data_IF_985670283466
#
_entry.id   IF_985670283466
#
_cell.length_a   1.000
_cell.length_b   1.000
_cell.length_c   1.000
_cell.angle_alpha   90.00
_cell.angle_beta   90.00
_cell.angle_gamma   90.00
#
_symmetry.space_group_name_H-M   'P 1'
#
loop_
_entity.id
_entity.type
_entity.pdbx_description
1 polymer ?
#
# COMPACT_ATOMS: atom_id res chain seq x y z
N UNK A 1 9.72 -44.56 1.03
CA UNK A 1 9.83 -43.70 0.79
C UNK A 1 8.47 -43.14 0.55
N UNK A 2 8.14 -42.31 2.19
CA UNK A 2 6.93 -41.77 2.39
C UNK A 2 6.48 -40.39 1.44
N UNK A 3 6.62 -39.92 0.61
CA UNK A 3 6.32 -38.49 0.00
C UNK A 3 5.13 -37.99 1.13
N UNK A 4 5.76 -37.26 2.11
CA UNK A 4 4.42 -35.84 2.99
C UNK A 4 3.94 -35.51 1.43
N UNK A 5 2.50 -35.93 1.34
CA UNK A 5 2.14 -34.90 0.44
C UNK A 5 1.92 -33.95 1.55
N UNK A 6 2.24 -32.69 0.90
CA UNK A 6 2.00 -31.33 1.62
C UNK A 6 0.73 -31.41 1.06
N UNK A 7 -0.45 -31.18 2.79
CA UNK A 7 -2.11 -31.04 2.03
C UNK A 7 -1.74 -29.22 1.56
N UNK A 8 -1.81 -29.43 0.52
CA UNK A 8 -1.90 -27.81 0.25
C UNK A 8 -3.84 -26.81 0.73
N UNK A 9 -3.49 -27.27 1.97
CA UNK A 9 -4.90 -26.34 2.01
C UNK A 9 -4.84 -25.02 1.24
N UNK A 10 -5.58 -24.76 0.16
CA UNK A 10 -6.28 -23.92 -0.30
C UNK A 10 -6.74 -22.62 0.82
N UNK A 11 -5.71 -21.42 0.99
CA UNK A 11 -5.99 -20.80 1.65
C UNK A 11 -7.37 -19.95 1.62
N UNK A 12 -8.31 -19.65 2.00
CA UNK A 12 -9.18 -18.67 1.50
C UNK A 12 -8.71 -17.20 1.73
N UNK A 13 -9.57 -16.52 1.69
CA UNK A 13 -9.14 -15.02 1.58
C UNK A 13 -9.15 -14.55 2.87
N UNK A 14 -9.75 -14.89 3.79
CA UNK A 14 -10.00 -14.56 5.02
C UNK A 14 -8.71 -15.15 5.85
N UNK A 15 -8.13 -16.58 5.92
CA UNK A 15 -6.75 -16.78 6.11
C UNK A 15 -5.63 -15.64 5.39
N UNK A 16 -5.50 -15.00 4.46
CA UNK A 16 -4.59 -14.47 3.56
C UNK A 16 -5.10 -12.79 4.44
N UNK A 17 -6.12 -12.46 4.65
CA UNK A 17 -6.17 -11.28 5.16
C UNK A 17 -5.64 -11.39 6.63
N UNK A 18 -5.91 -12.45 7.38
CA UNK A 18 -5.47 -12.77 9.02
C UNK A 18 -3.29 -12.76 8.74
N UNK A 19 -3.10 -13.56 8.05
CA UNK A 19 -1.75 -13.31 7.42
C UNK A 19 -1.13 -12.28 7.32
N UNK A 20 -1.89 -10.98 6.43
CA UNK A 20 -1.30 -9.60 6.50
C UNK A 20 -1.68 -9.17 7.21
N UNK A 21 -2.71 -9.31 8.13
CA UNK A 21 -3.00 -8.45 9.51
C UNK A 21 -1.74 -9.00 10.72
N UNK A 22 -0.92 -9.56 10.58
CA UNK A 22 -0.40 -10.37 11.44
C UNK A 22 1.17 -10.00 10.85
N UNK A 23 1.83 -9.73 9.54
CA UNK A 23 2.82 -9.16 9.57
C UNK A 23 3.39 -7.91 10.00
N UNK A 24 4.27 -7.74 11.07
CA UNK A 24 5.06 -7.24 11.68
C UNK A 24 5.91 -6.36 10.65
N UNK A 25 6.13 -5.21 9.66
CA UNK A 25 6.72 -4.78 8.56
C UNK A 25 7.90 -4.33 9.00
N UNK A 26 8.14 -4.50 10.69
CA UNK A 26 9.48 -3.80 11.11
C UNK A 26 10.34 -4.97 11.29
N UNK A 27 9.91 -6.64 11.03
CA UNK A 27 11.17 -7.24 11.64
C UNK A 27 12.27 -7.13 10.38
N UNK A 28 13.40 -7.81 11.01
CA UNK A 28 14.24 -8.04 10.05
C UNK A 28 14.18 -8.80 8.63
N UNK A 29 13.26 -9.31 8.28
CA UNK A 29 13.00 -10.39 7.43
C UNK A 29 11.35 -10.68 7.44
N UNK A 30 11.08 -9.76 5.94
CA UNK A 30 9.74 -10.30 5.70
C UNK A 30 9.28 -11.44 4.48
N UNK A 31 10.39 -12.37 4.85
CA UNK A 31 10.11 -13.40 2.91
C UNK A 31 8.55 -13.62 3.25
N UNK A 32 7.84 -13.99 4.36
CA UNK A 32 6.60 -14.75 4.50
C UNK A 32 5.68 -13.85 3.71
N UNK A 33 6.07 -12.71 3.79
CA UNK A 33 5.06 -11.48 2.80
C UNK A 33 4.77 -12.04 0.97
N UNK A 34 6.38 -12.40 0.57
CA UNK A 34 5.86 -12.67 -0.52
C UNK A 34 5.24 -14.10 -0.81
N UNK A 35 5.60 -14.71 -0.41
CA UNK A 35 4.40 -15.99 0.24
C UNK A 35 3.32 -15.81 0.12
N UNK A 36 2.90 -14.80 0.83
CA UNK A 36 1.36 -14.68 1.02
C UNK A 36 0.78 -13.68 0.03
N UNK A 37 1.45 -13.00 -0.93
CA UNK A 37 1.20 -12.24 -2.52
C UNK A 37 1.25 -13.17 -3.04
N UNK A 38 2.03 -14.12 -3.18
CA UNK A 38 2.27 -15.17 -4.53
C UNK A 38 0.72 -15.71 -4.43
N UNK A 39 0.07 -16.46 -3.24
CA UNK A 39 -0.83 -17.20 -2.92
C UNK A 39 -2.07 -16.36 -2.88
N UNK A 40 -2.50 -15.02 -2.96
CA UNK A 40 -3.28 -13.94 -3.07
C UNK A 40 -3.32 -14.09 -4.73
N UNK A 41 -2.58 -13.69 -5.38
CA UNK A 41 -2.55 -13.78 -6.56
C UNK A 41 -2.65 -15.28 -7.59
N UNK A 42 -2.51 -16.21 -6.71
CA UNK A 42 -3.84 -17.43 -6.94
C UNK A 42 -5.32 -17.63 -6.48
N UNK A 43 -5.78 -16.46 -6.56
CA UNK A 43 -7.08 -16.30 -6.35
C UNK A 43 -7.83 -15.03 -7.71
N UNK A 44 -8.98 -15.53 -7.36
CA UNK A 44 -9.52 -14.58 -8.67
C UNK A 44 -9.72 -13.23 -8.17
N UNK A 45 -9.72 -11.94 -8.95
CA UNK A 45 -9.19 -10.55 -8.81
C UNK A 45 -10.32 -10.06 -8.13
N UNK A 46 -11.53 -10.43 -7.82
CA UNK A 46 -12.26 -10.00 -7.17
C UNK A 46 -12.33 -10.23 -5.79
N UNK A 47 -12.14 -11.48 -5.61
CA UNK A 47 -11.75 -12.40 -4.12
C UNK A 47 -10.58 -11.00 -3.56
N UNK A 48 -9.46 -10.97 -4.30
CA UNK A 48 -8.31 -10.51 -4.08
C UNK A 48 -8.23 -8.78 -3.37
N UNK A 49 -9.11 -8.14 -3.76
CA UNK A 49 -9.43 -6.64 -3.72
C UNK A 49 -10.02 -6.53 -2.70
N UNK A 50 -10.33 -7.75 -2.28
CA UNK A 50 -10.81 -7.87 -0.18
C UNK A 50 -9.85 -7.83 0.36
N UNK A 51 -8.62 -8.23 0.56
CA UNK A 51 -7.20 -8.21 0.74
C UNK A 51 -6.29 -6.00 0.86
N UNK A 52 -6.80 -5.03 0.30
CA UNK A 52 -6.69 -4.13 -0.15
C UNK A 52 -6.47 -3.54 1.25
N UNK A 53 -7.57 -3.63 2.12
CA UNK A 53 -7.10 -2.80 3.26
C UNK A 53 -6.44 -3.48 4.20
N UNK A 54 -5.99 -4.88 4.11
CA UNK A 54 -5.03 -5.50 4.95
C UNK A 54 -3.57 -5.25 4.26
N UNK A 55 -3.37 -4.72 2.83
CA UNK A 55 -1.93 -4.93 2.50
C UNK A 55 -1.77 -3.25 3.22
N UNK A 56 -3.27 -2.08 2.64
CA UNK A 56 -2.29 -0.95 3.17
C UNK A 56 -2.03 -0.71 4.64
N UNK A 57 -2.72 -1.39 5.56
CA UNK A 57 -2.32 -2.05 7.03
C UNK A 57 -1.26 -2.38 7.24
N UNK A 58 -0.11 -2.71 6.39
CA UNK A 58 1.23 -3.63 6.47
C UNK A 58 1.66 -1.82 6.12
N UNK A 59 1.56 -1.17 5.23
CA UNK A 59 2.43 0.22 5.41
C UNK A 59 2.23 1.13 6.84
N UNK A 60 0.94 1.01 7.29
CA UNK A 60 0.74 2.10 8.16
C UNK A 60 1.03 1.58 9.58
N UNK A 61 1.65 0.38 9.59
CA UNK A 61 2.19 -0.28 11.31
C UNK A 61 3.91 -0.16 10.52
N UNK A 62 3.98 0.22 9.40
CA UNK A 62 5.63 0.40 9.01
C UNK A 62 5.93 1.42 10.19
N UNK A 63 7.63 1.88 10.46
CA UNK A 63 8.52 2.40 11.10
C UNK A 63 9.13 3.37 9.91
N UNK A 64 9.13 4.98 10.10
CA UNK A 64 9.75 5.78 9.31
C UNK A 64 11.25 5.92 8.86
N UNK A 65 11.91 4.80 9.17
CA UNK A 65 13.11 4.17 8.78
C UNK A 65 13.41 2.98 8.49
N UNK A 66 12.26 1.92 8.08
CA UNK A 66 12.68 0.72 8.13
C UNK A 66 12.27 0.67 6.63
N UNK A 67 13.15 0.04 6.08
CA UNK A 67 13.06 -0.04 4.77
C UNK A 67 12.92 -1.92 4.19
N UNK A 68 12.58 -2.30 3.27
CA UNK A 68 12.62 -3.74 2.76
C UNK A 68 12.27 -4.05 1.02
N UNK A 69 12.72 -4.63 0.47
CA UNK A 69 12.52 -4.81 -1.17
C UNK A 69 10.87 -5.34 -1.05
N UNK A 70 10.75 -6.32 0.07
CA UNK A 70 9.21 -6.88 0.05
C UNK A 70 8.03 -6.33 0.40
N UNK A 71 8.20 -4.91 0.46
CA UNK A 71 7.12 -3.95 0.63
C UNK A 71 6.87 -3.50 -0.63
N UNK A 72 8.11 -3.45 -2.01
CA UNK A 72 7.50 -3.24 -3.32
C UNK A 72 6.68 -4.27 -3.87
N UNK A 73 6.70 -5.90 -3.37
CA UNK A 73 5.92 -6.53 -3.45
C UNK A 73 4.69 -6.22 -3.45
N UNK A 74 4.21 -5.81 -2.09
CA UNK A 74 3.06 -5.78 -1.43
C UNK A 74 1.99 -4.18 -2.24
N UNK A 75 2.99 -3.34 -2.66
CA UNK A 75 2.83 -1.85 -3.25
C UNK A 75 2.35 -2.59 -4.63
N UNK A 76 2.48 -3.67 -5.49
CA UNK A 76 2.37 -3.75 -7.14
C UNK A 76 1.41 -4.53 -7.00
N UNK A 77 1.06 -5.47 -5.70
CA UNK A 77 -0.25 -5.78 -5.56
C UNK A 77 -1.01 -5.66 -5.60
N UNK A 78 -0.98 -3.97 -4.65
CA UNK A 78 -2.48 -3.41 -4.77
C UNK A 78 -2.64 -2.66 -5.76
N UNK A 79 -1.72 -2.11 -6.73
CA UNK A 79 -1.69 -1.47 -8.48
C UNK A 79 -2.05 -2.60 -9.27
N UNK A 80 -1.72 -3.59 -8.88
CA UNK A 80 -2.29 -4.59 -10.07
C UNK A 80 -3.57 -5.08 -9.89
N UNK A 81 -4.79 -4.62 -9.00
CA UNK A 81 -6.04 -4.89 -8.33
C UNK A 81 -6.96 -3.81 -9.19
N UNK A 82 -6.44 -2.66 -9.39
CA UNK A 82 -7.26 -1.53 -10.13
C UNK A 82 -8.28 -1.32 -8.87
N UNK A 83 -8.78 0.13 -8.90
CA UNK A 83 -9.80 0.75 -7.87
C UNK A 83 -9.65 0.55 -6.59
N UNK A 84 -8.15 0.80 -6.48
CA UNK A 84 -7.52 0.70 -4.48
C UNK A 84 -7.43 1.94 -4.48
N UNK A 85 -8.15 3.16 -5.10
CA UNK A 85 -8.10 4.31 -5.04
C UNK A 85 -9.03 5.08 -3.52
N UNK A 86 -9.83 4.65 -3.19
CA UNK A 86 -10.69 4.88 -2.26
C UNK A 86 -9.82 4.48 -0.67
N UNK A 87 -9.44 3.20 -0.92
CA UNK A 87 -8.27 2.66 0.40
C UNK A 87 -6.81 3.40 0.39
N UNK A 88 -6.87 3.61 -0.69
CA UNK A 88 -5.06 4.67 -0.37
C UNK A 88 -5.37 6.01 -0.28
N UNK A 89 -6.64 6.58 0.14
CA UNK A 89 -7.17 7.76 0.24
C UNK A 89 -7.53 7.88 2.05
N UNK A 90 -8.07 6.90 2.24
CA UNK A 90 -8.62 6.29 3.59
C UNK A 90 -7.23 6.02 4.57
N UNK A 91 -6.14 5.29 4.03
CA UNK A 91 -5.08 4.77 4.24
C UNK A 91 -4.34 6.25 4.52
N UNK A 92 -4.06 7.33 4.17
CA UNK A 92 -3.37 8.07 4.07
C UNK A 92 -4.18 9.02 5.01
N UNK A 93 -5.38 9.42 5.26
CA UNK A 93 -6.25 10.03 6.29
C UNK A 93 -5.81 9.32 7.97
N UNK A 94 -6.27 7.86 7.88
CA UNK A 94 -5.34 7.17 8.89
C UNK A 94 -3.56 7.23 9.49
N UNK A 95 -2.51 6.88 8.23
CA UNK A 95 -1.57 7.40 8.48
C UNK A 95 -0.43 7.64 7.23
N UNK A 96 -0.11 8.78 7.13
CA UNK A 96 0.61 8.94 5.94
C UNK A 96 2.08 8.47 5.92
N UNK A 97 2.03 7.94 5.02
CA UNK A 97 3.82 7.01 4.61
C UNK A 97 4.58 7.32 3.09
N UNK A 98 5.63 7.11 2.95
CA UNK A 98 6.25 7.05 2.08
C UNK A 98 5.91 6.13 0.46
N UNK A 99 4.87 5.35 1.13
CA UNK A 99 4.37 4.25 0.11
C UNK A 99 2.95 4.71 -0.77
N UNK A 100 2.17 5.45 0.42
CA UNK A 100 0.75 5.91 0.27
C UNK A 100 0.87 7.01 -0.63
N UNK A 101 2.12 7.76 -0.15
CA UNK A 101 2.24 9.16 -1.24
C UNK A 101 2.93 9.27 -2.41
N UNK A 102 3.66 7.88 -2.65
CA UNK A 102 4.35 7.28 -3.75
C UNK A 102 3.37 7.26 -4.77
N UNK A 103 2.34 6.32 -4.17
CA UNK A 103 1.34 5.88 -4.63
C UNK A 103 0.75 6.75 -5.80
N UNK A 104 0.09 7.95 -4.73
CA UNK A 104 -0.27 9.44 -5.13
C UNK A 104 0.24 9.80 -6.04
N UNK A 105 1.52 10.22 -5.89
CA UNK A 105 2.52 10.82 -7.21
C UNK A 105 2.29 9.79 -8.36
N UNK A 106 2.40 8.85 -8.47
CA UNK A 106 2.33 7.97 -9.38
C UNK A 106 1.09 7.52 -10.57
N UNK A 107 -0.58 8.08 -9.30
CA UNK A 107 -1.57 8.72 -9.99
C UNK A 107 -1.41 9.85 -10.29
N UNK A 108 -0.83 10.70 -10.10
CA UNK A 108 -0.84 12.33 -10.54
C UNK A 108 0.27 12.25 -11.65
N UNK A 109 1.46 11.27 -11.78
CA UNK A 109 2.12 11.13 -13.33
C UNK A 109 1.67 10.55 -14.52
N UNK A 110 0.29 9.98 -14.12
CA UNK A 110 -0.10 9.38 -15.16
C UNK A 110 -1.43 10.26 -15.96
N UNK A 111 -1.95 11.70 -15.09
CA UNK A 111 -2.73 12.72 -15.92
C UNK A 111 -3.74 13.07 -14.54
N UNK A 112 -3.91 11.64 -13.95
CA UNK A 112 -4.87 11.46 -13.29
C UNK A 112 -5.19 12.55 -11.78
N UNK A 113 -5.77 13.78 -11.67
CA UNK A 113 -5.58 14.91 -10.72
C UNK A 113 -7.27 14.51 -9.57
N UNK A 114 -7.65 14.01 -10.42
CA UNK A 114 -9.38 13.62 -9.34
C UNK A 114 -9.57 11.88 -9.33
N UNK A 115 -10.00 11.66 -8.03
CA UNK A 115 -10.61 10.17 -7.82
C UNK A 115 -11.96 10.61 -6.59
N UNK A 116 -13.42 10.42 -7.85
CA UNK A 116 -14.72 11.09 -6.98
C UNK A 116 -14.61 12.34 -6.15
N UNK A 117 -14.99 12.52 -5.21
CA UNK A 117 -14.79 14.05 -4.65
C UNK A 117 -13.49 14.20 -3.96
N UNK A 118 -12.24 13.44 -4.32
CA UNK A 118 -11.25 13.73 -3.74
C UNK A 118 -10.14 14.32 -5.02
N UNK A 119 -9.62 15.31 -4.85
CA UNK A 119 -8.41 15.87 -5.30
C UNK A 119 -7.00 15.87 -4.74
N UNK A 120 -6.50 15.00 -5.60
CA UNK A 120 -4.95 14.14 -5.22
C UNK A 120 -4.25 15.69 -4.63
N UNK A 121 -3.89 16.88 -5.40
CA UNK A 121 -2.96 17.91 -5.04
C UNK A 121 -3.66 18.64 -3.77
N UNK A 122 -5.00 18.53 -3.58
CA UNK A 122 -5.39 19.25 -2.19
C UNK A 122 -5.34 18.32 -1.22
N UNK A 123 -5.32 16.65 -1.23
CA UNK A 123 -5.15 15.96 -0.32
C UNK A 123 -3.62 16.12 -0.19
N UNK A 124 -2.12 16.22 -0.50
CA UNK A 124 -1.43 16.30 -0.28
C UNK A 124 -0.72 18.24 0.08
N UNK A 125 -1.32 19.25 -0.29
CA UNK A 125 -1.42 20.34 0.22
C UNK A 125 -1.64 20.40 1.62
N UNK A 126 -3.35 19.39 1.90
CA UNK A 126 -3.48 19.49 3.39
C UNK A 126 -2.85 19.10 4.26
N UNK A 127 -2.16 17.42 3.63
CA UNK A 127 -1.11 17.26 5.16
C UNK A 127 0.47 17.97 4.92
N UNK A 128 0.47 18.80 4.27
CA UNK A 128 1.96 20.04 4.58
C UNK A 128 1.26 20.48 5.63
N UNK A 129 0.10 20.84 5.42
CA UNK A 129 -0.87 21.83 7.04
C UNK A 129 -0.67 20.89 8.14
N UNK A 130 -0.21 19.19 8.39
CA UNK A 130 -0.17 18.65 9.24
C UNK A 130 1.25 19.03 10.14
N UNK A 131 1.33 19.44 11.12
CA UNK A 131 2.22 19.76 11.93
C UNK A 131 3.13 18.01 12.64
N UNK A 132 2.57 16.86 12.42
CA UNK A 132 2.65 15.37 12.92
C UNK A 132 3.59 15.01 12.01
N UNK A 133 3.48 15.70 10.71
CA UNK A 133 4.56 14.53 9.59
C UNK A 133 5.57 14.92 9.55
N UNK A 134 6.26 13.66 9.78
CA UNK A 134 8.47 13.89 10.00
C UNK A 134 8.34 14.49 8.56
N UNK A 135 9.87 14.81 9.18
CA UNK A 135 10.41 15.58 7.80
C UNK A 135 10.44 14.65 6.32
N UNK A 136 10.94 13.78 6.53
CA UNK A 136 10.88 12.80 5.20
C UNK A 136 9.82 13.16 4.43
N UNK A 137 8.85 12.51 4.76
CA UNK A 137 7.47 12.90 4.19
C UNK A 137 7.08 14.37 3.76
N UNK A 138 7.37 15.44 4.68
CA UNK A 138 7.76 16.94 4.28
C UNK A 138 8.42 17.19 2.84
N UNK A 139 9.30 16.41 2.91
CA UNK A 139 10.20 17.05 2.19
C UNK A 139 9.95 16.43 0.50
N UNK A 140 9.34 15.20 0.45
CA UNK A 140 8.92 14.24 -0.69
C UNK A 140 7.48 15.12 -0.95
N UNK A 141 6.60 15.31 -0.03
CA UNK A 141 5.07 16.18 -0.40
C UNK A 141 5.61 17.11 -1.39
N UNK A 142 6.41 18.14 -0.34
CA UNK A 142 6.67 19.24 -1.26
C UNK A 142 7.55 18.91 -2.74
N UNK A 143 8.36 18.09 -3.24
CA UNK A 143 8.84 17.50 -4.11
C UNK A 143 7.71 17.22 -5.09
N UNK A 144 7.09 16.86 -4.73
CA UNK A 144 5.58 15.85 -5.69
C UNK A 144 4.78 17.33 -5.94
N UNK A 145 4.32 18.02 -4.85
CA UNK A 145 3.59 19.25 -5.38
C UNK A 145 4.09 20.56 -6.42
N UNK A 146 5.66 20.53 -5.95
CA UNK A 146 6.26 21.41 -7.03
C UNK A 146 6.42 20.71 -8.40
N UNK A 147 6.50 19.77 -8.40
CA UNK A 147 6.16 18.77 -9.92
C UNK A 147 4.84 18.80 -10.44
N UNK A 148 3.53 19.39 -9.75
CA UNK A 148 2.89 18.99 -10.36
C UNK A 148 1.81 20.44 -10.15
N UNK A 149 2.39 21.43 -9.67
CA UNK A 149 2.35 22.69 -9.41
C UNK A 149 0.99 23.21 -10.57
N UNK A 150 1.09 23.29 -11.71
CA UNK A 150 0.23 23.01 -12.95
C UNK A 150 -1.06 22.24 -13.13
N UNK A 151 -1.23 21.39 -12.69
CA UNK A 151 -2.17 20.30 -12.94
C UNK A 151 -3.25 20.97 -11.15
N UNK A 152 -4.23 21.61 -11.95
CA UNK A 152 -5.09 22.15 -10.88
C UNK A 152 -6.31 21.76 -11.31
#
# INVERSE_FOLDING_TARGET
>A
MKFKEKQYRKMDIHNIITQLNSVNPNNDTLYEVDDIISELYSMEKSERKKAIPAMFGIFERLNDNHYDSVLWSVLHAIEGLTDYENELIQSIERKPNEFNLLMVNRILNSGQTVFKDCNYIILLEKLLLDRNLNQNLNEDLKGYLEKHKGLK
#
